data_IF_627505173451
#
_entry.id   IF_627505173451
#
_cell.length_a   1.000
_cell.length_b   1.000
_cell.length_c   1.000
_cell.angle_alpha   90.00
_cell.angle_beta   90.00
_cell.angle_gamma   90.00
#
_symmetry.space_group_name_H-M   'P 1'
#
loop_
_entity.id
_entity.type
_entity.pdbx_description
1 polymer ?
#
# COMPACT_ATOMS: atom_id res chain seq x y z
N UNK A 1 -1.09 12.66 5.42
CA UNK A 1 -0.80 11.35 5.54
C UNK A 1 -0.50 10.45 3.79
N UNK A 2 -1.26 10.80 2.75
CA UNK A 2 -1.02 10.25 1.85
C UNK A 2 0.65 10.74 1.27
N UNK A 3 1.24 11.95 1.48
CA UNK A 3 2.43 12.33 0.85
C UNK A 3 3.57 11.80 1.86
N UNK A 4 3.31 11.45 3.14
CA UNK A 4 3.86 10.60 3.82
C UNK A 4 4.41 8.67 3.78
N UNK A 5 3.33 8.56 3.50
CA UNK A 5 2.80 7.03 3.04
C UNK A 5 3.52 7.07 1.57
N UNK A 6 3.67 8.01 0.42
CA UNK A 6 4.56 7.73 -0.95
C UNK A 6 5.93 7.94 -0.17
N UNK A 7 6.34 8.48 0.75
CA UNK A 7 8.07 9.30 0.72
C UNK A 7 8.34 8.04 1.32
N UNK A 8 7.72 7.27 2.30
CA UNK A 8 7.96 5.98 3.51
C UNK A 8 7.90 4.92 2.57
N UNK A 9 7.25 4.93 1.83
CA UNK A 9 6.78 3.85 1.21
C UNK A 9 8.20 3.61 -0.15
N UNK A 10 8.63 4.80 -0.50
CA UNK A 10 9.87 4.87 -1.22
C UNK A 10 11.20 4.42 -0.66
N UNK A 11 10.74 4.93 0.34
CA UNK A 11 12.27 4.67 1.42
C UNK A 11 12.16 3.38 1.53
N UNK A 12 11.30 2.33 2.03
CA UNK A 12 11.07 1.27 2.30
C UNK A 12 11.66 0.17 1.24
N UNK A 13 10.97 0.68 -0.38
CA UNK A 13 11.89 -0.06 -1.26
C UNK A 13 13.38 0.10 -2.11
N UNK A 14 13.83 1.40 -1.51
CA UNK A 14 14.92 1.77 -2.08
C UNK A 14 16.00 1.26 -0.95
N UNK A 15 15.26 0.76 0.54
CA UNK A 15 16.35 -0.35 0.90
C UNK A 15 16.72 -1.53 0.81
N UNK A 16 15.69 -2.13 0.25
CA UNK A 16 15.54 -3.40 0.05
C UNK A 16 16.56 -3.41 -2.06
N UNK A 17 16.28 -2.35 -2.38
CA UNK A 17 17.17 -2.85 -4.01
C UNK A 17 18.26 -2.54 -3.98
N UNK A 18 19.06 -1.78 -2.83
CA UNK A 18 20.21 -1.71 -2.43
C UNK A 18 21.16 -2.97 -1.73
N UNK A 19 20.33 -3.91 -0.79
CA UNK A 19 20.38 -4.99 -0.32
C UNK A 19 20.99 -6.31 -1.43
N UNK A 20 22.03 -6.64 -1.42
CA UNK A 20 22.47 -7.50 -2.45
C UNK A 20 22.39 -8.85 -2.53
N UNK A 21 21.35 -9.43 -1.45
CA UNK A 21 20.12 -10.79 -1.75
C UNK A 21 18.32 -10.76 -1.37
N UNK A 22 18.02 -10.23 -2.55
CA UNK A 22 16.51 -10.01 -2.89
C UNK A 22 15.84 -10.96 -1.72
N UNK A 23 15.34 -10.33 -1.18
CA UNK A 23 14.39 -10.30 0.04
C UNK A 23 13.18 -10.40 -1.07
N UNK A 24 12.94 -11.29 -1.86
CA UNK A 24 11.66 -11.35 -3.15
C UNK A 24 10.61 -10.89 -2.53
N UNK A 25 10.10 -11.91 -1.36
CA UNK A 25 8.50 -12.17 -0.85
C UNK A 25 8.50 -10.11 -0.37
N UNK A 26 9.00 -9.69 0.35
CA UNK A 26 9.32 -8.14 0.78
C UNK A 26 8.63 -7.23 -0.03
N UNK A 27 9.69 -7.36 -1.35
CA UNK A 27 9.37 -6.93 -2.79
C UNK A 27 8.52 -6.99 -3.36
N UNK A 28 7.61 -8.67 -3.17
CA UNK A 28 6.35 -8.79 -3.95
C UNK A 28 5.00 -7.77 -2.74
N UNK A 29 4.98 -8.04 -1.54
CA UNK A 29 4.31 -7.45 -0.96
C UNK A 29 4.36 -5.83 -1.09
N UNK A 30 5.09 -5.13 -1.26
CA UNK A 30 5.56 -3.75 -1.48
C UNK A 30 4.83 -3.31 -2.83
N UNK A 31 4.63 -4.42 -4.13
CA UNK A 31 4.00 -4.19 -5.71
C UNK A 31 2.99 -3.50 -5.30
N UNK A 32 2.00 -3.73 -4.73
CA UNK A 32 0.54 -3.48 -4.96
C UNK A 32 0.47 -1.96 -4.16
N UNK A 33 1.71 -1.90 -2.94
CA UNK A 33 1.18 -0.67 -2.97
C UNK A 33 2.08 0.72 -3.49
N UNK A 34 3.06 0.40 -4.39
CA UNK A 34 3.31 1.17 -4.87
C UNK A 34 2.08 1.84 -6.38
N UNK A 35 1.27 0.87 -6.59
CA UNK A 35 0.35 1.71 -7.33
C UNK A 35 -0.80 2.56 -6.27
N UNK A 36 -0.64 2.74 -5.18
CA UNK A 36 -1.29 3.37 -4.49
C UNK A 36 -0.25 4.36 -4.54
N UNK A 37 0.96 4.57 -4.09
CA UNK A 37 1.75 5.70 -4.65
C UNK A 37 1.99 6.74 -5.79
N UNK A 38 1.81 5.98 -6.94
CA UNK A 38 1.37 6.52 -8.41
C UNK A 38 0.28 6.68 -8.83
N UNK A 39 -0.41 8.12 -8.83
CA UNK A 39 -2.27 8.28 -9.38
C UNK A 39 -1.99 7.81 -11.30
N UNK A 40 -0.81 8.09 -11.48
CA UNK A 40 -1.04 8.40 -13.04
C UNK A 40 -1.24 6.01 -13.48
N UNK A 41 -0.12 5.62 -12.70
CA UNK A 41 -0.24 4.32 -12.50
C UNK A 41 -1.51 3.40 -12.24
N UNK A 42 -2.05 4.11 -11.24
CA UNK A 42 -3.02 3.55 -10.40
C UNK A 42 -4.33 3.62 -11.47
N UNK A 43 -3.98 5.02 -12.54
CA UNK A 43 -5.94 4.85 -13.11
C UNK A 43 -5.12 4.33 -14.82
N UNK A 44 -3.89 4.26 -15.04
CA UNK A 44 -3.77 3.33 -16.17
C UNK A 44 -4.14 1.85 -15.69
N UNK A 45 -3.93 1.50 -14.77
CA UNK A 45 -4.11 0.01 -14.51
C UNK A 45 -5.59 -0.21 -14.49
N UNK A 46 -6.29 0.78 -13.56
CA UNK A 46 -7.73 0.78 -13.11
C UNK A 46 -8.51 0.59 -14.71
N UNK A 47 -8.10 1.57 -15.39
CA UNK A 47 -8.68 1.31 -17.12
C UNK A 47 -8.39 -0.08 -17.67
N UNK A 48 -7.52 -0.98 -17.43
CA UNK A 48 -7.37 -2.16 -17.94
C UNK A 48 -7.70 -3.02 -17.12
N UNK A 49 -8.62 -2.73 -15.55
CA UNK A 49 -8.99 -3.86 -15.08
C UNK A 49 -8.01 -4.98 -14.75
N UNK A 50 -6.47 -4.18 -14.47
CA UNK A 50 -5.30 -5.42 -14.43
C UNK A 50 -6.06 -6.11 -12.98
N UNK A 51 -4.80 -7.64 -13.16
CA UNK A 51 -4.73 -8.06 -11.75
C UNK A 51 -3.84 -7.04 -10.51
N UNK A 52 -3.77 -6.21 -10.88
CA UNK A 52 -2.77 -5.21 -10.12
C UNK A 52 -3.84 -4.25 -9.33
N UNK A 53 -4.42 -3.47 -10.17
CA UNK A 53 -5.84 -2.85 -9.99
C UNK A 53 -6.54 -3.71 -8.65
N UNK A 54 -7.28 -5.52 -9.10
CA UNK A 54 -7.79 -5.90 -8.26
C UNK A 54 -7.24 -6.44 -6.99
N UNK A 55 -6.02 -6.51 -7.13
CA UNK A 55 -5.44 -6.34 -5.65
C UNK A 55 -5.11 -5.45 -4.68
N UNK A 56 -4.76 -4.31 -5.45
CA UNK A 56 -4.84 -2.84 -4.38
C UNK A 56 -6.53 -2.90 -4.01
N UNK A 57 -7.61 -3.28 -4.74
CA UNK A 57 -8.77 -3.38 -4.53
C UNK A 57 -8.70 -3.73 -2.99
N UNK A 58 -8.68 -5.40 -3.49
CA UNK A 58 -9.04 -6.25 -2.62
C UNK A 58 -8.14 -5.99 -1.34
N UNK A 59 -6.82 -5.27 -1.01
CA UNK A 59 -6.25 -4.20 0.16
C UNK A 59 -7.15 -3.34 0.46
N UNK A 60 -7.33 -2.47 -0.03
CA UNK A 60 -8.31 -0.97 0.39
C UNK A 60 -9.38 -2.15 1.11
N UNK A 61 -10.38 -3.37 0.25
CA UNK A 61 -11.19 -3.84 1.32
C UNK A 61 -10.89 -4.52 2.78
N UNK A 62 -9.88 -5.07 2.84
CA UNK A 62 -9.01 -5.88 4.14
C UNK A 62 -8.89 -4.56 4.27
N UNK A 63 -8.10 -4.10 4.53
CA UNK A 63 -8.17 -2.74 5.59
C UNK A 63 -9.38 -1.66 6.30
N UNK A 64 -10.02 -1.75 5.28
CA UNK A 64 -11.84 -1.34 5.72
C UNK A 64 -12.09 -2.67 6.63
N UNK A 65 -11.62 -3.37 7.00
CA UNK A 65 -12.69 -5.05 7.60
C UNK A 65 -11.88 -4.69 8.70
N UNK A 66 -10.31 -3.74 8.76
CA UNK A 66 -9.34 -4.52 9.86
C UNK A 66 -9.33 -2.97 10.05
N UNK A 67 -10.20 -2.05 10.48
CA UNK A 67 -10.28 -0.72 10.83
C UNK A 67 -9.95 -1.08 12.66
N UNK A 68 -10.94 -1.58 13.15
CA UNK A 68 -10.66 -1.62 15.09
C UNK A 68 -8.78 -2.09 15.26
N UNK A 69 -8.70 -3.19 14.13
CA UNK A 69 -7.06 -3.64 14.68
C UNK A 69 -5.86 -2.47 14.13
N UNK A 70 -6.52 -1.71 12.84
CA UNK A 70 -5.35 -0.81 13.11
C UNK A 70 -6.01 0.57 12.58
N UNK A 71 -6.38 1.39 13.65
CA UNK A 71 -7.36 2.14 13.89
C UNK A 71 -6.57 3.68 12.36
N UNK A 72 -5.37 3.86 12.26
CA UNK A 72 -5.06 4.96 11.24
C UNK A 72 -5.89 4.37 10.07
N UNK A 73 -6.31 2.94 9.90
CA UNK A 73 -6.55 2.96 8.31
C UNK A 73 -7.23 3.92 7.65
N UNK A 74 -8.88 4.00 8.90
CA UNK A 74 -9.98 4.93 8.50
C UNK A 74 -9.46 6.06 7.75
N UNK A 75 -8.79 6.77 8.69
CA UNK A 75 -7.99 8.47 8.39
C UNK A 75 -7.01 8.04 6.51
N UNK A 76 -6.59 6.73 6.46
CA UNK A 76 -6.09 6.60 5.48
C UNK A 76 -6.89 6.71 4.44
N UNK A 77 -7.80 5.80 4.70
CA UNK A 77 -8.93 5.44 3.19
C UNK A 77 -9.57 6.51 3.00
N UNK A 78 -10.09 7.33 3.86
CA UNK A 78 -10.86 8.24 3.70
C UNK A 78 -9.92 9.47 2.43
N UNK A 79 -8.54 9.31 3.42
CA UNK A 79 -7.44 10.29 1.90
C UNK A 79 -7.36 9.74 0.83
N UNK A 80 -7.46 8.51 0.71
CA UNK A 80 -7.45 7.56 -0.77
C UNK A 80 -8.75 7.54 -1.67
N UNK A 81 -10.02 7.54 -0.88
CA UNK A 81 -10.74 7.77 -1.53
C UNK A 81 -11.37 9.53 -1.99
N UNK A 82 -10.43 10.41 -1.44
CA UNK A 82 -10.53 11.72 -1.93
C UNK A 82 -9.65 11.44 -3.27
N UNK A 83 -9.08 10.67 -3.68
CA UNK A 83 -8.15 10.74 -4.95
C UNK A 83 -8.71 9.42 -5.94
N UNK A 84 -10.26 9.36 -5.94
CA UNK A 84 -10.68 8.03 -6.37
C UNK A 84 -10.33 6.56 -6.40
N UNK A 85 -9.62 6.59 -5.52
CA UNK A 85 -8.71 5.22 -4.81
C UNK A 85 -10.10 4.39 -3.67
N UNK A 86 -10.54 4.00 -4.17
CA UNK A 86 -12.06 2.93 -3.48
C UNK A 86 -11.15 1.65 -2.78
N UNK A 87 -12.43 0.90 -2.12
CA UNK A 87 -12.34 -0.62 -1.97
C UNK A 87 -13.19 -0.73 -2.48
N UNK A 88 -12.82 -2.39 -3.19
CA UNK A 88 -13.74 -3.36 -3.41
C UNK A 88 -12.72 -4.39 -3.43
N UNK A 89 -13.74 -5.68 -3.59
CA UNK A 89 -13.73 -7.37 -3.42
C UNK A 89 -14.06 -7.72 -4.45
N UNK A 90 -12.94 -8.17 -5.04
CA UNK A 90 -12.71 -9.08 -6.19
C UNK A 90 -12.04 -10.58 -5.93
N UNK A 91 -11.37 -10.96 -4.17
CA UNK A 91 -10.97 -12.41 -4.13
C UNK A 91 -9.75 -12.34 -4.83
N UNK A 92 -9.01 -11.95 -5.45
CA UNK A 92 -7.69 -12.54 -6.35
C UNK A 92 -6.27 -12.34 -5.55
N UNK A 93 -6.68 -11.78 -4.07
CA UNK A 93 -5.39 -11.44 -3.12
C UNK A 93 -5.38 -12.83 -1.87
N UNK A 94 -4.23 -13.75 -1.61
CA UNK A 94 -4.37 -14.55 -0.44
C UNK A 94 -4.57 -13.66 0.76
N UNK A 95 -5.60 -14.05 1.31
CA UNK A 95 -5.26 -13.31 2.84
C UNK A 95 -3.70 -13.44 3.54
N UNK A 96 -2.99 -14.25 3.32
CA UNK A 96 -1.95 -14.20 3.77
C UNK A 96 -0.78 -12.85 3.47
N UNK A 97 -1.03 -12.72 1.99
CA UNK A 97 -1.06 -11.47 1.39
C UNK A 97 -1.15 -9.98 1.43
N UNK A 98 -2.87 -10.08 2.11
CA UNK A 98 -3.57 -9.26 2.47
C UNK A 98 -3.22 -9.13 3.87
N UNK A 99 -2.83 -10.04 4.76
CA UNK A 99 -1.97 -9.15 5.89
C UNK A 99 -0.72 -8.96 6.37
N UNK A 100 0.09 -8.91 5.48
CA UNK A 100 1.59 -8.67 5.30
C UNK A 100 1.44 -7.14 4.57
N UNK A 101 0.66 -7.11 3.63
CA UNK A 101 0.49 -6.12 3.35
C UNK A 101 -0.29 -4.43 4.11
N UNK A 102 -1.50 -4.75 4.47
CA UNK A 102 -1.51 -4.34 5.58
C UNK A 102 -0.77 -4.13 6.93
N UNK A 103 -0.16 -4.94 7.48
CA UNK A 103 0.90 -4.85 8.15
C UNK A 103 1.74 -3.98 7.88
N UNK A 104 2.12 -3.86 6.76
CA UNK A 104 3.56 -2.50 6.01
C UNK A 104 3.00 -1.36 6.01
N UNK A 105 1.52 -1.42 5.74
CA UNK A 105 0.79 -0.23 5.76
C UNK A 105 0.72 -0.01 7.36
N UNK A 106 0.40 -0.22 8.08
CA UNK A 106 -0.01 0.14 9.31
C UNK A 106 1.03 0.85 9.59
N UNK A 107 2.95 0.26 9.51
CA UNK A 107 3.86 0.25 9.81
C UNK A 107 4.46 1.50 9.36
N UNK A 108 3.85 2.22 7.90
CA UNK A 108 3.87 3.10 7.32
C UNK A 108 3.46 4.56 7.92
N UNK A 109 2.10 4.13 8.20
CA UNK A 109 1.31 4.86 8.90
C UNK A 109 1.54 5.30 10.75
N UNK A 110 2.78 4.43 10.65
CA UNK A 110 3.08 4.54 12.21
C UNK A 110 4.35 5.36 12.11
N UNK A 111 4.89 5.89 10.93
CA UNK A 111 6.22 6.41 10.77
C UNK A 111 6.99 5.76 10.61
N UNK A 112 7.05 4.78 10.31
CA UNK A 112 8.41 3.32 11.08
C UNK A 112 9.49 3.67 9.73
N UNK A 113 8.65 4.20 8.91
CA UNK A 113 10.12 4.49 7.87
C UNK A 113 10.27 6.33 6.97
N UNK A 114 10.03 6.87 8.22
CA UNK A 114 9.58 8.46 8.09
C UNK A 114 11.08 8.79 8.45
N UNK A 115 11.38 9.65 7.32
CA UNK A 115 13.08 10.34 7.92
C UNK A 115 12.85 11.70 7.91
N UNK A 116 13.28 11.74 9.69
CA UNK A 116 12.52 13.24 10.21
C UNK A 116 13.84 14.63 9.98
N UNK A 117 14.85 14.12 8.72
CA UNK A 117 16.84 14.97 8.68
C UNK A 117 16.37 15.34 6.91
N UNK A 118 14.84 15.05 6.80
CA UNK A 118 14.54 16.26 5.69
C UNK A 118 14.12 17.68 6.43
N UNK A 119 14.59 18.63 6.56
CA UNK A 119 13.76 19.97 6.53
C UNK A 119 14.71 20.93 6.02
#
# INVERSE_FOLDING_TARGET
MYRIFCESLRNYIKEFEQADAVNEYRCLIALPLKLIADLEMYNAEKAKASMLYRQVRDLLHYMKNNIEKYPKFEAFLWTLESRDITAEYYGVSSKEDLEEQAKLVNMILNLVYWDSNIA
#
